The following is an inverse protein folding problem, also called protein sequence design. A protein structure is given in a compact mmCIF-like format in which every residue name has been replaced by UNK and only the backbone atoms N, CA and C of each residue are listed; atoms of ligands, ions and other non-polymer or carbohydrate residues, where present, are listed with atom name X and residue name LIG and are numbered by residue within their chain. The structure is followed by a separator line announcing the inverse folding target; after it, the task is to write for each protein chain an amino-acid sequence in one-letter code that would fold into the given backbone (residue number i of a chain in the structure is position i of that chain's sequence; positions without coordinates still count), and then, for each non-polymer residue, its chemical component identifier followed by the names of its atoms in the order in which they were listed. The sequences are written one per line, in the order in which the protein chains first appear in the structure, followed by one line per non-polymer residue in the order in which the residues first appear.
data_IF_221436693235
#
_entry.id   IF_221436693235
#
_cell.length_a   1.000
_cell.length_b   1.000
_cell.length_c   1.000
_cell.angle_alpha   90.00
_cell.angle_beta   90.00
_cell.angle_gamma   90.00
#
_symmetry.space_group_name_H-M   'P 1'
#
loop_
_entity.id
_entity.type
_entity.pdbx_description
1 polymer ?
#
# COMPACT_ATOMS: atom_id res chain seq x y z
N UNK A 1 -14.81 12.91 -9.87
CA UNK A 1 -14.58 11.80 -9.09
C UNK A 1 -13.34 11.56 -9.01
N UNK A 2 -13.19 10.89 -7.75
CA UNK A 2 -11.76 10.41 -7.43
C UNK A 2 -11.25 9.16 -7.65
N UNK A 3 -10.07 8.71 -8.17
CA UNK A 3 -9.51 7.70 -7.97
C UNK A 3 -8.87 7.56 -6.88
N UNK A 4 -9.32 6.46 -5.82
CA UNK A 4 -8.71 6.41 -4.55
C UNK A 4 -8.34 5.08 -4.37
N UNK A 5 -7.97 4.80 -3.32
CA UNK A 5 -7.78 3.50 -2.23
C UNK A 5 -7.23 3.66 -0.87
N UNK A 6 -7.20 2.83 -0.10
CA UNK A 6 -7.12 2.72 0.95
C UNK A 6 -5.31 2.25 1.05
N UNK A 7 -4.47 2.59 2.03
CA UNK A 7 -3.46 2.61 2.19
C UNK A 7 -2.91 2.66 3.72
N UNK A 8 -2.07 2.21 4.23
CA UNK A 8 -0.89 2.34 5.35
C UNK A 8 -0.07 3.11 4.96
N UNK A 9 0.54 4.33 5.81
CA UNK A 9 1.10 5.10 5.54
C UNK A 9 2.27 4.27 6.39
N UNK A 10 3.60 4.55 5.64
CA UNK A 10 4.98 4.07 5.93
C UNK A 10 5.65 5.27 6.82
N UNK A 11 6.30 5.07 7.96
CA UNK A 11 6.78 5.73 8.51
C UNK A 11 8.20 6.77 7.65
N UNK A 12 8.96 7.77 8.26
CA UNK A 12 9.63 8.32 7.37
C UNK A 12 11.01 7.87 7.26
N UNK A 13 11.15 7.44 8.40
CA UNK A 13 12.50 6.32 9.04
C UNK A 13 12.92 5.35 7.74
N UNK A 14 11.43 4.63 7.39
CA UNK A 14 11.41 3.59 6.58
C UNK A 14 11.09 4.12 4.99
N UNK A 15 10.68 5.12 4.93
CA UNK A 15 10.96 5.92 3.61
C UNK A 15 12.27 6.48 2.88
N UNK A 16 12.86 6.75 4.22
CA UNK A 16 14.35 6.99 4.02
C UNK A 16 14.97 6.02 3.86
N UNK A 17 15.17 5.16 4.55
CA UNK A 17 15.53 3.24 4.58
C UNK A 17 15.90 2.92 2.86
N UNK A 18 14.11 2.68 2.44
CA UNK A 18 14.05 2.07 1.36
C UNK A 18 15.10 3.29 -0.05
N UNK A 19 14.54 4.68 0.02
CA UNK A 19 15.93 5.72 -0.94
C UNK A 19 16.69 5.18 -0.61
N UNK A 20 17.38 5.16 0.35
CA UNK A 20 19.02 4.89 0.73
C UNK A 20 19.23 3.10 0.23
N UNK A 21 18.73 2.12 0.14
CA UNK A 21 18.45 1.26 -0.23
C UNK A 21 18.74 0.98 -2.10
N UNK A 22 17.61 1.89 -2.23
CA UNK A 22 17.55 1.75 -3.86
C UNK A 22 18.09 2.62 -4.47
N UNK A 23 19.23 3.33 -4.15
CA UNK A 23 19.92 4.37 -4.90
C UNK A 23 20.54 3.97 -5.66
N UNK A 24 21.68 2.66 -5.20
CA UNK A 24 22.64 1.85 -6.51
C UNK A 24 21.57 1.67 -7.40
N UNK A 25 20.42 0.79 -7.22
CA UNK A 25 19.81 0.10 -8.11
C UNK A 25 19.22 1.48 -9.11
N UNK A 26 18.82 2.04 -8.66
CA UNK A 26 17.91 4.01 -9.24
C UNK A 26 19.52 4.04 -10.56
N UNK A 27 20.62 4.43 -9.68
CA UNK A 27 21.69 4.46 -10.47
C UNK A 27 22.15 3.21 -12.04
N UNK A 28 21.91 2.32 -11.55
CA UNK A 28 22.23 0.78 -12.62
C UNK A 28 21.11 0.92 -13.56
N UNK A 29 19.91 0.94 -13.06
CA UNK A 29 18.83 0.78 -14.27
C UNK A 29 18.64 2.50 -14.95
N UNK A 30 19.25 3.60 -14.41
CA UNK A 30 18.94 4.69 -15.30
C UNK A 30 17.40 4.84 -15.67
N UNK A 31 17.27 5.65 -16.86
CA UNK A 31 16.19 6.38 -16.79
C UNK A 31 14.68 4.93 -17.92
N UNK A 32 15.28 3.62 -17.62
CA UNK A 32 14.16 2.67 -18.18
C UNK A 32 13.14 2.12 -17.17
N UNK A 33 13.07 2.88 -15.79
CA UNK A 33 12.50 2.70 -14.79
C UNK A 33 12.25 3.92 -14.38
N UNK A 34 10.51 4.20 -13.95
CA UNK A 34 10.00 5.62 -13.47
C UNK A 34 10.24 4.94 -11.54
N UNK A 35 10.76 5.38 -10.83
CA UNK A 35 10.67 5.25 -9.87
C UNK A 35 9.83 6.06 -9.10
N UNK A 36 8.97 5.82 -7.92
CA UNK A 36 8.00 6.30 -6.83
C UNK A 36 8.97 7.45 -6.09
N UNK A 37 8.27 8.29 -5.79
CA UNK A 37 8.80 9.12 -5.17
C UNK A 37 8.67 8.71 -3.42
N UNK A 38 9.97 8.83 -3.00
CA UNK A 38 9.99 8.61 -1.43
C UNK A 38 8.61 8.50 -0.48
N UNK A 39 8.13 10.18 -0.66
CA UNK A 39 6.59 10.28 -0.23
C UNK A 39 5.26 9.47 -0.38
N UNK A 40 5.61 8.79 -1.58
CA UNK A 40 4.72 8.22 -2.36
C UNK A 40 4.39 6.65 -1.66
N UNK A 41 5.70 6.02 -1.12
CA UNK A 41 5.88 5.15 -0.79
C UNK A 41 4.66 4.68 0.67
N UNK A 42 3.50 3.98 -0.02
CA UNK A 42 2.62 3.29 0.97
C UNK A 42 2.31 1.93 0.97
N UNK A 43 1.77 0.93 1.87
CA UNK A 43 1.29 0.08 1.80
C UNK A 43 -0.13 -0.34 1.45
N UNK A 44 -0.71 -0.39 0.05
CA UNK A 44 -1.79 -0.41 -0.15
C UNK A 44 -2.34 -1.67 0.61
N UNK A 45 -3.56 -1.37 0.59
CA UNK A 45 -4.57 -2.28 1.39
C UNK A 45 -5.94 -2.85 0.07
N UNK A 46 -7.08 -1.66 -0.17
CA UNK A 46 -7.69 -2.08 -1.19
C UNK A 46 -7.33 -0.87 -1.98
N UNK A 47 -7.91 -1.08 -3.42
CA UNK A 47 -8.18 0.18 -4.44
C UNK A 47 -9.69 0.36 -4.57
N UNK A 48 -10.02 1.68 -4.51
CA UNK A 48 -11.57 1.87 -4.49
C UNK A 48 -11.88 2.19 -6.03
N UNK A 49 -11.12 2.61 -7.04
CA UNK A 49 -11.88 3.23 -8.39
C UNK A 49 -12.41 4.37 -8.34
N UNK A 50 -13.03 4.57 -8.94
CA UNK A 50 -14.15 6.34 -8.90
C UNK A 50 -14.69 6.56 -7.71
N UNK A 51 -14.64 7.34 -7.31
CA UNK A 51 -15.39 7.74 -5.65
C UNK A 51 -16.13 8.88 -5.90
N UNK A 52 -17.04 9.38 -5.43
CA UNK A 52 -17.74 10.84 -5.50
C UNK A 52 -17.26 11.88 -4.07
N UNK A 53 -16.85 12.95 -4.28
CA UNK A 53 -16.40 13.34 -3.10
C UNK A 53 -16.90 13.46 -1.87
N UNK A 54 -18.52 13.15 -1.98
CA UNK A 54 -19.55 12.80 -1.33
C UNK A 54 -19.17 12.04 -0.02
N UNK A 55 -18.37 10.59 -1.05
CA UNK A 55 -18.81 9.50 -0.65
C UNK A 55 -17.46 9.26 0.37
N UNK A 56 -16.65 10.19 0.43
CA UNK A 56 -15.16 9.92 0.91
C UNK A 56 -15.24 10.17 2.72
N UNK A 57 -16.08 11.37 3.17
CA UNK A 57 -16.92 11.33 4.39
C UNK A 57 -17.00 10.28 5.15
N UNK A 58 -18.18 9.49 4.18
CA UNK A 58 -18.57 8.01 5.39
C UNK A 58 -17.70 7.21 4.96
N UNK A 59 -16.77 6.90 3.93
CA UNK A 59 -16.26 6.11 3.63
C UNK A 59 -14.54 5.99 5.35
N UNK A 60 -14.61 7.29 5.36
CA UNK A 60 -13.55 7.89 6.57
C UNK A 60 -13.89 6.90 7.78
N UNK A 61 -15.17 7.08 8.56
CA UNK A 61 -15.78 7.28 9.15
C UNK A 61 -15.89 5.64 9.76
N UNK A 62 -16.10 4.74 8.22
CA UNK A 62 -16.28 3.53 8.28
C UNK A 62 -14.69 2.47 8.36
N UNK A 63 -13.93 3.15 7.93
CA UNK A 63 -12.88 2.71 7.56
C UNK A 63 -12.18 3.06 9.37
N UNK A 64 -12.37 4.08 9.98
CA UNK A 64 -11.92 4.44 11.05
C UNK A 64 -12.65 3.26 12.38
N UNK A 65 -13.73 3.30 12.06
CA UNK A 65 -14.87 2.08 13.04
C UNK A 65 -13.65 0.87 12.90
N UNK A 66 -13.74 0.43 11.57
CA UNK A 66 -12.80 -1.39 11.06
C UNK A 66 -11.83 -0.69 11.55
N UNK A 67 -11.09 -0.14 11.25
CA UNK A 67 -9.46 -0.47 11.79
C UNK A 67 -9.69 0.19 13.49
N UNK A 68 -10.32 0.53 13.71
CA UNK A 68 -10.72 0.59 15.67
C UNK A 68 -10.90 -0.87 15.96
N UNK A 69 -11.28 -2.21 15.10
CA UNK A 69 -11.55 -3.65 15.70
C UNK A 69 -9.99 -4.35 15.94
N UNK A 70 -8.95 -3.55 15.54
CA UNK A 70 -7.88 -4.44 15.24
C UNK A 70 -6.83 -3.83 16.01
N UNK A 71 -5.78 -4.64 16.73
CA UNK A 71 -4.72 -4.58 17.63
C UNK A 71 -3.58 -3.70 16.90
N UNK A 72 -2.93 -2.93 16.95
CA UNK A 72 -1.48 -2.64 16.72
C UNK A 72 -0.88 -4.06 16.32
N UNK A 73 -0.13 -4.03 15.37
CA UNK A 73 1.02 -5.51 15.11
C UNK A 73 2.10 -4.16 14.29
N UNK A 74 3.29 -5.24 14.38
CA UNK A 74 4.66 -4.98 13.75
C UNK A 74 5.06 -5.65 12.82
N UNK A 75 4.71 -4.80 11.18
CA UNK A 75 5.60 -5.34 10.00
C UNK A 75 6.97 -4.88 9.84
N UNK A 76 7.74 -6.49 9.08
CA UNK A 76 8.99 -6.04 9.41
C UNK A 76 9.61 -6.18 7.67
N UNK A 77 9.90 -4.69 7.19
CA UNK A 77 10.23 -4.46 5.72
C UNK A 77 11.41 -5.85 5.07
N UNK A 78 11.17 -6.68 4.29
CA UNK A 78 11.82 -7.46 4.00
C UNK A 78 12.84 -7.27 2.33
N UNK A 79 12.86 -8.26 2.00
CA UNK A 79 13.84 -8.07 0.59
C UNK A 79 13.04 -7.42 -0.65
N UNK A 80 13.78 -7.17 -1.55
CA UNK A 80 13.28 -6.06 -3.23
C UNK A 80 13.10 -7.91 -3.45
N UNK A 81 11.67 -7.48 -4.43
CA UNK A 81 11.02 -8.66 -5.38
C UNK A 81 10.80 -7.81 -6.85
N UNK A 82 10.12 -8.60 -7.65
CA UNK A 82 9.82 -8.05 -8.96
C UNK A 82 8.61 -8.88 -9.21
N UNK A 83 8.04 -8.03 -10.24
CA UNK A 83 6.68 -9.01 -10.96
C UNK A 83 6.62 -8.40 -12.43
N UNK A 84 6.26 -9.43 -13.13
CA UNK A 84 6.02 -10.61 -12.70
C UNK A 84 6.89 -11.59 -12.85
N UNK A 85 7.88 -11.45 -13.50
CA UNK A 85 9.36 -12.29 -13.48
C UNK A 85 10.53 -11.69 -13.13
N UNK A 86 11.68 -11.99 -12.79
CA UNK A 86 13.31 -11.17 -12.89
C UNK A 86 13.76 -11.54 -14.63
N UNK A 87 13.16 -12.18 -15.32
CA UNK A 87 14.01 -12.17 -17.13
C UNK A 87 12.90 -10.97 -17.47
N UNK A 88 11.85 -10.75 -17.53
CA UNK A 88 10.96 -9.52 -17.63
C UNK A 88 10.16 -8.68 -16.76
N UNK A 89 10.66 -7.87 -15.98
CA UNK A 89 10.02 -7.43 -14.76
C UNK A 89 9.32 -5.87 -15.01
N UNK A 90 8.35 -5.77 -14.65
CA UNK A 90 7.60 -4.51 -15.06
C UNK A 90 7.54 -3.74 -13.53
N UNK A 91 7.58 -4.44 -12.36
CA UNK A 91 7.12 -3.88 -11.00
C UNK A 91 8.29 -4.20 -10.29
N UNK A 92 9.08 -3.06 -9.13
CA UNK A 92 9.84 -3.14 -8.18
C UNK A 92 8.99 -3.46 -7.30
N UNK A 93 9.44 -4.27 -6.19
CA UNK A 93 8.61 -3.99 -5.04
C UNK A 93 9.82 -4.26 -3.81
N UNK A 94 9.17 -3.92 -2.60
CA UNK A 94 9.82 -4.43 -1.52
C UNK A 94 8.91 -5.16 -0.51
N UNK A 95 9.49 -6.15 -0.29
CA UNK A 95 8.75 -7.47 0.42
C UNK A 95 8.22 -6.58 1.69
N UNK A 96 6.99 -7.38 2.65
CA UNK A 96 7.09 -7.24 4.07
C UNK A 96 6.95 -8.27 4.70
N UNK A 97 7.77 -8.76 5.82
CA UNK A 97 7.01 -10.14 6.42
C UNK A 97 6.11 -9.44 7.77
N UNK A 98 4.73 -9.70 7.31
CA UNK A 98 3.86 -9.61 8.46
C UNK A 98 2.93 -10.17 9.25
N UNK A 99 2.60 -9.83 10.22
CA UNK A 99 1.81 -10.78 11.43
C UNK A 99 1.01 -10.76 10.50
N UNK A 100 -0.40 -12.06 11.82
CA UNK A 100 -1.38 -12.18 11.19
C UNK A 100 -2.67 -11.28 11.06
N UNK A 101 -2.23 -10.19 11.38
CA UNK A 101 -3.03 -8.82 11.82
C UNK A 101 -3.33 -8.13 11.12
N UNK A 102 -1.85 -7.82 9.61
CA UNK A 102 -2.27 -7.31 8.39
C UNK A 102 -3.32 -7.75 7.50
N UNK A 103 -3.66 -8.95 7.41
CA UNK A 103 -4.53 -9.92 6.75
C UNK A 103 -5.68 -9.84 7.44
N UNK A 104 -5.90 -9.65 8.45
CA UNK A 104 -7.29 -9.52 9.27
C UNK A 104 -7.71 -8.22 9.07
N UNK A 105 -7.01 -7.07 9.28
CA UNK A 105 -7.40 -5.63 8.98
C UNK A 105 -7.80 -5.78 7.39
N UNK A 106 -6.69 -6.17 6.11
CA UNK A 106 -7.27 -5.82 4.79
C UNK A 106 -8.67 -6.94 4.56
N UNK A 107 -8.64 -8.16 5.18
CA UNK A 107 -10.26 -8.94 5.07
C UNK A 107 -11.71 -7.79 5.76
N UNK A 108 -11.22 -7.16 7.23
CA UNK A 108 -12.11 -6.16 7.58
C UNK A 108 -12.27 -5.32 6.33
N UNK A 109 -11.61 -4.40 6.06
CA UNK A 109 -11.35 -3.33 5.23
C UNK A 109 -12.15 -3.85 3.58
N UNK A 110 -11.84 -5.05 3.22
CA UNK A 110 -12.58 -5.48 1.89
C UNK A 110 -13.99 -5.59 2.43
N UNK A 111 -14.70 -6.27 3.31
CA UNK A 111 -15.71 -6.32 3.81
C UNK A 111 -16.53 -5.27 3.96
N UNK A 112 -16.24 -4.33 4.87
CA UNK A 112 -16.53 -2.95 5.07
C UNK A 112 -16.85 -2.27 3.71
N UNK A 113 -16.17 -2.46 2.89
CA UNK A 113 -15.90 -2.01 1.29
C UNK A 113 -17.13 -2.37 0.48
N UNK A 114 -17.27 -3.75 0.79
CA UNK A 114 -18.13 -4.11 -0.02
C UNK A 114 -19.45 -3.71 0.41
N UNK A 115 -19.24 -3.61 2.01
CA UNK A 115 -21.23 -3.63 2.32
C UNK A 115 -21.63 -2.19 1.90
N UNK A 116 -20.61 -1.32 1.14
CA UNK A 116 -20.97 0.47 0.82
C UNK A 116 -21.20 -0.02 -0.76
N UNK A 117 -21.18 -1.11 -1.18
CA UNK A 117 -20.93 -1.14 -2.50
C UNK A 117 -19.56 -0.89 -3.13
N UNK A 118 -18.12 -1.01 -2.54
CA UNK A 118 -17.04 -1.24 -3.27
C UNK A 118 -16.73 -2.16 -3.65
N UNK A 119 -17.16 -3.54 -3.73
CA UNK A 119 -16.58 -4.34 -4.55
C UNK A 119 -15.71 -4.61 -4.94
N UNK A 120 -14.65 -5.41 -5.12
CA UNK A 120 -13.58 -5.81 -5.94
C UNK A 120 -14.17 -6.82 -7.08
#
# INVERSE_FOLDING_TARGET
MLRTFIAIEIPEEIKKAISSQSAGLRKALGGGVRWVAPENVHLTLKFLGDISPANVKMLTQSLEAEAGLHEPFTVKVGNLGVFPTPRRPRVIWVGLDAPAGLPRLQRGIEAMTARLGYAA
#
